data_IF_104551245074
#
_entry.id   IF_104551245074
#
_cell.length_a   1.000
_cell.length_b   1.000
_cell.length_c   1.000
_cell.angle_alpha   90.00
_cell.angle_beta   90.00
_cell.angle_gamma   90.00
#
_symmetry.space_group_name_H-M   'P 1'
#
loop_
_entity.id
_entity.type
_entity.pdbx_description
1 polymer ?
#
# COMPACT_ATOMS: atom_id res chain seq x y z
N UNK A 1 -11.52 13.08 -16.47
CA UNK A 1 -10.62 13.41 -15.59
C UNK A 1 -11.02 14.01 -14.39
N UNK A 2 -11.92 13.93 -13.32
CA UNK A 2 -12.16 14.77 -12.53
C UNK A 2 -10.77 14.91 -11.33
N UNK A 3 -11.82 16.67 -11.14
CA UNK A 3 -11.23 17.66 -10.88
C UNK A 3 -10.06 17.07 -9.20
N UNK A 4 -10.67 16.87 -8.66
CA UNK A 4 -9.92 16.28 -7.24
C UNK A 4 -8.71 15.02 -7.54
N UNK A 5 -8.77 14.32 -8.73
CA UNK A 5 -7.67 13.62 -9.41
C UNK A 5 -6.70 14.14 -10.29
N UNK A 6 -6.92 15.22 -10.64
CA UNK A 6 -5.65 16.42 -11.58
C UNK A 6 -5.13 16.96 -9.91
N UNK A 7 -5.59 17.51 -8.64
CA UNK A 7 -5.18 17.69 -7.50
C UNK A 7 -4.50 16.93 -6.80
N UNK A 8 -4.68 15.80 -6.17
CA UNK A 8 -4.50 14.60 -5.95
C UNK A 8 -2.92 14.26 -6.70
N UNK A 9 -2.90 14.55 -7.71
CA UNK A 9 -2.00 14.02 -8.35
C UNK A 9 -0.50 14.82 -8.27
N UNK A 10 -1.21 16.52 -8.60
CA UNK A 10 -0.36 17.42 -8.52
C UNK A 10 0.54 17.59 -7.10
N UNK A 11 -0.71 17.55 -5.41
CA UNK A 11 0.09 17.71 -4.57
C UNK A 11 1.07 16.45 -4.68
N UNK A 12 0.79 15.16 -5.22
CA UNK A 12 1.37 14.25 -5.06
C UNK A 12 3.17 13.99 -5.51
N UNK A 13 3.39 15.08 -6.85
CA UNK A 13 4.61 15.61 -6.79
C UNK A 13 5.58 16.42 -6.50
N UNK A 14 4.72 16.95 -5.21
CA UNK A 14 5.54 18.08 -4.13
C UNK A 14 5.87 17.19 -2.63
N UNK A 15 4.69 16.46 -2.09
CA UNK A 15 4.81 15.87 -1.44
C UNK A 15 4.54 14.49 -0.99
N UNK A 16 4.86 14.15 0.43
CA UNK A 16 5.87 12.99 0.88
C UNK A 16 4.18 12.04 1.05
N UNK A 17 3.22 12.63 1.69
CA UNK A 17 2.25 12.31 2.34
C UNK A 17 0.82 13.11 1.86
N UNK A 18 -0.37 12.35 1.04
CA UNK A 18 -1.37 12.95 0.30
C UNK A 18 -2.47 12.31 0.74
N UNK A 19 -3.69 13.52 1.28
CA UNK A 19 -4.76 12.91 1.67
C UNK A 19 -5.45 13.37 0.77
N UNK A 20 -6.87 12.27 0.25
CA UNK A 20 -7.85 12.76 -0.79
C UNK A 20 -9.27 12.80 0.03
N UNK A 21 -9.68 13.40 0.38
CA UNK A 21 -11.19 13.86 1.37
C UNK A 21 -12.06 13.84 0.17
N UNK A 22 -12.13 13.34 -0.74
CA UNK A 22 -13.77 13.30 -1.36
C UNK A 22 -14.48 12.13 -0.90
N UNK A 23 -15.97 13.00 -1.09
CA UNK A 23 -17.14 12.04 -0.90
C UNK A 23 -16.86 10.65 -1.71
N UNK A 24 -17.04 9.51 -1.09
CA UNK A 24 -17.17 8.24 -2.17
C UNK A 24 -18.11 8.02 -2.78
N UNK A 25 -17.87 7.83 -4.25
CA UNK A 25 -18.18 7.44 -5.22
C UNK A 25 -17.71 8.57 -6.17
N UNK A 26 -17.13 9.28 -5.57
CA UNK A 26 -16.40 10.38 -6.41
C UNK A 26 -14.92 9.94 -7.29
N UNK A 27 -14.44 8.67 -7.07
CA UNK A 27 -13.36 7.96 -7.80
C UNK A 27 -12.07 8.32 -6.96
N UNK A 28 -11.81 8.70 -5.50
CA UNK A 28 -11.11 8.50 -4.84
C UNK A 28 -10.18 7.02 -4.96
N UNK A 29 -10.15 5.98 -5.47
CA UNK A 29 -9.35 4.87 -6.04
C UNK A 29 -8.77 5.17 -7.15
N UNK A 30 -9.01 5.50 -8.00
CA UNK A 30 -8.54 6.10 -9.04
C UNK A 30 -7.66 7.47 -8.86
N UNK A 31 -8.07 7.77 -8.45
CA UNK A 31 -7.13 9.06 -8.10
C UNK A 31 -5.93 8.80 -7.12
N UNK A 32 -5.97 7.60 -6.03
CA UNK A 32 -4.57 7.14 -5.42
C UNK A 32 -4.08 5.85 -6.34
N UNK A 33 -4.42 5.38 -7.08
CA UNK A 33 -3.67 4.40 -8.36
C UNK A 33 -2.98 5.31 -9.34
N UNK A 34 -3.37 6.60 -9.62
CA UNK A 34 -3.07 7.18 -10.58
C UNK A 34 -1.11 7.80 -9.93
N UNK A 35 -1.43 7.52 -8.35
CA UNK A 35 -0.18 8.49 -8.06
C UNK A 35 0.77 7.73 -8.31
N UNK A 36 0.48 6.27 -8.78
CA UNK A 36 2.11 4.54 -8.92
C UNK A 36 2.83 5.32 -10.20
N UNK A 37 1.98 6.55 -10.97
CA UNK A 37 2.73 6.71 -12.25
C UNK A 37 4.04 7.54 -11.75
N UNK A 38 4.46 8.36 -10.08
CA UNK A 38 5.46 8.99 -10.45
C UNK A 38 5.91 7.64 -9.58
N UNK A 39 6.43 6.29 -9.56
CA UNK A 39 7.31 5.41 -9.35
C UNK A 39 6.89 4.39 -10.18
N UNK A 40 6.83 4.47 -11.89
CA UNK A 40 5.74 3.56 -12.64
C UNK A 40 6.93 2.43 -13.08
N UNK A 41 7.85 2.57 -12.17
CA UNK A 41 8.97 1.08 -12.62
C UNK A 41 9.08 0.09 -10.94
N UNK A 42 8.72 0.67 -10.10
CA UNK A 42 8.46 0.16 -8.67
C UNK A 42 7.85 0.10 -8.01
N UNK A 43 7.59 -1.21 -6.90
CA UNK A 43 6.24 -2.18 -6.47
C UNK A 43 5.46 -0.94 -6.03
N UNK A 44 4.28 -0.94 -6.01
CA UNK A 44 3.20 -0.33 -4.95
C UNK A 44 2.25 -1.07 -4.04
N UNK A 45 1.57 -0.88 -3.20
CA UNK A 45 0.59 -1.93 -2.73
C UNK A 45 -1.00 -0.86 -2.05
N UNK A 46 -1.76 -1.39 -2.07
CA UNK A 46 -3.38 -1.31 -1.80
C UNK A 46 -3.50 -1.72 -1.30
N UNK A 47 -3.87 -1.33 -0.03
CA UNK A 47 -4.64 -1.45 1.09
C UNK A 47 -6.25 -1.37 1.48
N UNK A 48 -7.08 -1.81 0.79
CA UNK A 48 -8.14 -2.19 0.87
C UNK A 48 -9.02 -1.64 2.03
N UNK A 49 -10.24 -1.40 2.45
CA UNK A 49 -10.74 -1.13 3.49
C UNK A 49 -11.14 -2.10 4.39
N UNK A 50 -11.57 -3.44 3.68
CA UNK A 50 -12.22 -4.43 4.34
C UNK A 50 -11.60 -5.79 3.60
N UNK A 51 -11.75 -7.18 4.37
CA UNK A 51 -11.58 -8.32 3.96
C UNK A 51 -12.09 -8.33 2.94
N UNK A 52 -13.23 -7.92 2.49
CA UNK A 52 -14.76 -8.77 0.94
C UNK A 52 -14.60 -7.80 -0.05
N UNK A 53 -13.57 -6.54 0.31
CA UNK A 53 -13.27 -5.85 -0.78
C UNK A 53 -12.19 -6.22 -2.20
N UNK A 54 -11.16 -6.83 -0.74
CA UNK A 54 -9.54 -7.17 -1.89
C UNK A 54 -10.33 -7.55 -3.46
N UNK A 55 -11.11 -8.53 -3.58
CA UNK A 55 -10.95 -9.11 -4.74
C UNK A 55 -11.83 -7.91 -6.19
N UNK A 56 -12.85 -7.15 -5.30
CA UNK A 56 -12.92 -6.25 -6.48
C UNK A 56 -12.36 -4.95 -6.56
N UNK A 57 -11.17 -4.84 -5.88
CA UNK A 57 -10.46 -3.76 -5.61
C UNK A 57 -8.84 -4.24 -6.33
N UNK A 58 -9.07 -5.56 -6.75
CA UNK A 58 -8.25 -5.72 -7.67
C UNK A 58 -8.44 -6.24 -8.66
N UNK A 59 -9.99 -6.81 -9.26
CA UNK A 59 -9.86 -6.16 -10.44
C UNK A 59 -9.95 -5.04 -11.31
N UNK A 60 -10.20 -4.11 -10.16
CA UNK A 60 -10.71 -2.24 -10.73
C UNK A 60 -9.13 -1.81 -10.42
N UNK A 61 -7.93 -2.51 -9.96
CA UNK A 61 -5.90 -1.93 -10.06
C UNK A 61 -5.98 -2.31 -11.23
N UNK A 62 -6.46 -4.24 -12.24
CA UNK A 62 -6.12 -4.87 -12.74
C UNK A 62 -6.45 -3.73 -14.42
N UNK A 63 -7.97 -3.18 -14.05
CA UNK A 63 -8.76 -2.45 -15.27
C UNK A 63 -7.84 -0.63 -15.17
N UNK A 64 -7.61 -0.47 -13.88
CA UNK A 64 -6.86 0.27 -13.85
C UNK A 64 -5.69 0.44 -14.44
N UNK A 65 -4.63 -0.32 -14.34
CA UNK A 65 -3.31 -0.48 -14.85
C UNK A 65 -3.22 -0.53 -16.29
N UNK A 66 -4.28 -1.58 -17.34
CA UNK A 66 -4.59 -1.98 -18.20
C UNK A 66 -4.60 -0.64 -19.33
N UNK A 67 -5.65 0.25 -18.60
CA UNK A 67 -6.18 1.34 -19.36
C UNK A 67 -5.06 2.50 -19.68
N UNK A 68 -4.12 2.91 -18.31
CA UNK A 68 -3.32 3.39 -18.64
C UNK A 68 -2.22 3.57 -18.98
N UNK A 69 -1.68 1.89 -19.18
CA UNK A 69 -0.71 1.51 -19.96
C UNK A 69 0.74 1.34 -18.50
N UNK A 70 0.50 0.74 -17.82
CA UNK A 70 1.33 0.38 -16.46
C UNK A 70 1.59 -0.83 -16.52
N UNK A 71 3.07 -1.07 -16.44
CA UNK A 71 3.45 -2.58 -16.47
C UNK A 71 3.20 -3.24 -15.36
N UNK A 72 2.85 -2.86 -14.36
CA UNK A 72 2.61 -3.86 -13.10
C UNK A 72 1.56 -4.85 -12.71
N UNK A 73 2.05 -6.26 -12.75
CA UNK A 73 1.41 -7.16 -11.97
C UNK A 73 0.42 -6.91 -10.81
N UNK A 74 -0.69 -7.01 -11.64
CA UNK A 74 -1.66 -6.95 -9.72
C UNK A 74 -1.79 -8.27 -9.52
N UNK A 75 -1.62 -8.08 -8.06
CA UNK A 75 -2.14 -9.51 -7.29
C UNK A 75 -2.50 -9.40 -6.03
N UNK A 76 -4.10 -10.30 -5.75
CA UNK A 76 -4.59 -10.26 -4.51
C UNK A 76 -3.66 -10.94 -3.29
N UNK A 77 -3.34 -10.01 -1.73
CA UNK A 77 -2.89 -11.21 -0.97
C UNK A 77 -4.37 -10.91 0.31
N UNK A 78 -5.18 -11.95 0.24
CA UNK A 78 -5.66 -12.25 1.42
C UNK A 78 -5.19 -13.41 2.20
N UNK A 79 -5.49 -13.44 3.55
CA UNK A 79 -4.96 -14.85 4.46
C UNK A 79 -5.36 -16.19 3.47
N UNK A 80 -6.72 -16.20 2.54
CA UNK A 80 -6.94 -17.23 1.41
C UNK A 80 -6.25 -17.21 0.43
N UNK A 81 -6.03 -16.00 -0.25
CA UNK A 81 -4.96 -16.16 -1.20
C UNK A 81 -3.31 -16.07 -1.01
N UNK A 82 -2.80 -15.93 -0.28
CA UNK A 82 -1.70 -16.38 0.50
C UNK A 82 -1.48 -17.64 0.41
N UNK A 83 -2.54 -18.48 1.26
CA UNK A 83 -2.46 -20.33 1.24
C UNK A 83 -2.28 -20.59 -0.04
N UNK A 84 -3.07 -20.19 -0.77
CA UNK A 84 -3.32 -20.62 -2.17
C UNK A 84 -2.56 -20.52 -3.40
N UNK A 85 -1.07 -19.57 -3.12
CA UNK A 85 -0.01 -19.46 -3.85
C UNK A 85 1.01 -20.65 -3.43
N UNK A 86 1.59 -20.60 -4.73
CA UNK A 86 2.88 -21.52 -5.01
C UNK A 86 3.96 -21.75 -3.76
N UNK A 87 3.66 -22.90 -3.16
CA UNK A 87 4.39 -23.43 -2.16
C UNK A 87 6.20 -24.28 -2.37
N UNK A 88 6.49 -24.70 -4.13
CA UNK A 88 7.37 -25.12 -5.01
C UNK A 88 9.06 -24.42 -4.22
N UNK A 89 8.45 -23.09 -4.55
CA UNK A 89 9.82 -22.02 -4.07
C UNK A 89 10.54 -21.69 -2.91
N UNK A 90 9.04 -22.00 -1.87
CA UNK A 90 8.73 -20.96 -0.75
C UNK A 90 8.09 -21.23 0.60
N UNK A 91 8.33 -22.88 0.06
CA UNK A 91 7.62 -23.13 1.27
C UNK A 91 6.26 -23.09 1.72
N UNK A 92 5.82 -23.76 2.55
CA UNK A 92 3.90 -24.00 2.75
C UNK A 92 3.53 -22.67 3.59
N UNK A 93 3.95 -22.10 4.52
CA UNK A 93 4.30 -21.33 5.45
C UNK A 93 3.51 -20.10 5.04
N UNK A 94 2.10 -19.54 5.31
CA UNK A 94 2.32 -18.30 4.77
C UNK A 94 3.03 -16.80 4.96
N UNK A 95 3.86 -16.74 6.08
CA UNK A 95 4.68 -16.05 6.63
C UNK A 95 5.65 -15.80 5.60
N UNK A 96 6.10 -16.93 5.45
CA UNK A 96 7.43 -17.31 4.25
C UNK A 96 6.65 -16.84 2.70
N UNK A 97 5.65 -17.46 2.47
CA UNK A 97 5.08 -16.89 1.22
C UNK A 97 5.24 -15.35 1.09
N UNK A 98 4.81 -14.55 2.01
CA UNK A 98 4.55 -13.13 1.98
C UNK A 98 5.88 -11.87 2.03
N UNK A 99 7.21 -13.02 2.74
CA UNK A 99 8.02 -12.70 2.69
C UNK A 99 8.89 -12.45 1.42
N UNK A 100 8.57 -13.49 0.72
CA UNK A 100 8.98 -14.15 -0.84
C UNK A 100 8.32 -12.91 -1.74
N UNK A 101 7.42 -13.04 -1.81
CA UNK A 101 6.49 -12.15 -2.39
C UNK A 101 6.76 -10.53 -2.13
N UNK A 102 7.40 -10.12 -0.72
CA UNK A 102 7.46 -8.85 -0.60
C UNK A 102 9.17 -8.43 -1.28
N UNK A 103 10.19 -9.74 -0.77
CA UNK A 103 11.49 -9.50 -1.62
C UNK A 103 11.61 -10.03 -2.88
N UNK A 104 11.41 -10.50 -3.21
CA UNK A 104 11.25 -11.26 -4.54
C UNK A 104 10.20 -11.47 -5.34
N UNK A 105 9.07 -10.89 -5.59
CA UNK A 105 7.93 -11.31 -6.43
C UNK A 105 7.78 -11.79 -7.34
N UNK A 106 8.97 -12.30 -8.03
CA UNK A 106 9.09 -13.41 -9.48
C UNK A 106 9.22 -14.63 -8.87
N UNK A 107 9.41 -14.61 -7.69
CA UNK A 107 9.95 -16.15 -7.05
C UNK A 107 8.46 -17.01 -6.96
N UNK A 108 7.09 -16.13 -6.69
CA UNK A 108 5.71 -16.84 -6.83
C UNK A 108 5.06 -16.39 -8.05
N UNK A 109 5.30 -15.42 -8.66
CA UNK A 109 4.48 -14.94 -9.51
C UNK A 109 5.13 -14.43 -10.51
N UNK A 110 5.54 -15.54 -11.81
CA UNK A 110 6.74 -15.61 -12.70
C UNK A 110 6.58 -14.33 -13.88
N UNK A 111 5.14 -13.80 -13.95
CA UNK A 111 4.52 -12.83 -14.49
C UNK A 111 5.44 -11.41 -13.82
N UNK A 112 5.71 -11.11 -12.84
CA UNK A 112 7.16 -10.06 -12.15
C UNK A 112 8.43 -10.24 -13.32
N UNK A 113 8.63 -11.13 -13.58
CA UNK A 113 9.77 -11.15 -14.27
C UNK A 113 10.23 -10.62 -15.57
N UNK A 114 11.28 -10.01 -15.54
CA UNK A 114 11.75 -8.90 -16.64
C UNK A 114 10.89 -7.73 -16.30
N UNK A 115 11.45 -7.26 -14.67
CA UNK A 115 11.54 -5.95 -14.31
C UNK A 115 9.57 -5.16 -14.25
N UNK A 116 8.75 -6.31 -14.44
CA UNK A 116 7.68 -5.59 -14.49
C UNK A 116 7.40 -5.55 -12.82
N UNK A 117 6.49 -4.58 -12.54
CA UNK A 117 6.58 -4.28 -10.61
C UNK A 117 5.54 -5.05 -10.24
N UNK A 118 5.28 -5.02 -9.09
CA UNK A 118 4.20 -5.57 -8.14
C UNK A 118 3.08 -4.89 -7.97
N UNK A 119 1.72 -5.09 -8.16
CA UNK A 119 1.16 -3.79 -7.35
C UNK A 119 0.07 -5.04 -6.44
N UNK A 120 0.40 -5.26 -4.74
CA UNK A 120 0.19 -6.04 -4.27
C UNK A 120 -0.94 -5.40 -3.61
N UNK A 121 -2.42 -6.20 -3.92
CA UNK A 121 -3.97 -5.79 -3.37
C UNK A 121 -4.04 -6.25 -2.40
N UNK A 122 -4.01 -5.26 -0.74
CA UNK A 122 -4.30 -6.37 0.55
C UNK A 122 -4.76 -6.22 1.53
N UNK A 123 -5.31 -6.09 2.54
CA UNK A 123 -6.30 -5.75 3.73
C UNK A 123 -5.30 -5.49 4.70
N UNK A 124 -6.01 -4.34 5.69
CA UNK A 124 -5.62 -3.97 6.94
C UNK A 124 -5.16 -4.87 7.72
N UNK A 125 -5.37 -6.05 7.45
CA UNK A 125 -5.43 -7.30 8.79
C UNK A 125 -3.84 -7.45 8.15
N UNK A 126 -3.32 -8.06 6.83
CA UNK A 126 -1.91 -8.54 6.42
C UNK A 126 -0.78 -6.72 6.56
N UNK A 127 -1.68 -6.07 6.13
CA UNK A 127 -0.67 -4.65 6.68
C UNK A 127 -0.61 -4.60 8.01
N UNK A 128 -1.40 -4.84 8.93
CA UNK A 128 -1.22 -4.69 10.32
C UNK A 128 0.01 -6.01 10.72
N UNK A 129 -0.01 -7.25 10.65
CA UNK A 129 0.73 -8.18 10.68
C UNK A 129 2.08 -8.00 10.26
N UNK A 130 2.54 -7.18 8.91
CA UNK A 130 3.74 -6.72 8.53
C UNK A 130 4.11 -5.78 9.08
N UNK A 131 3.22 -4.59 9.22
CA UNK A 131 3.76 -3.32 9.98
C UNK A 131 4.08 -3.68 11.44
N UNK A 132 3.46 -3.95 11.99
CA UNK A 132 3.24 -4.26 13.10
C UNK A 132 4.74 -5.82 14.48
N UNK A 133 5.32 -6.22 12.93
CA UNK A 133 6.22 -7.33 13.42
C UNK A 133 5.29 -8.47 14.40
N UNK A 134 3.81 -8.83 13.86
CA UNK A 134 3.02 -9.95 14.41
C UNK A 134 3.63 -11.13 13.80
N UNK A 135 3.97 -11.47 12.41
CA UNK A 135 4.03 -12.84 12.27
C UNK A 135 5.25 -13.40 12.93
N UNK A 136 5.07 -15.21 12.65
CA UNK A 136 6.06 -15.75 13.71
C UNK A 136 7.20 -15.17 13.71
N UNK A 137 8.27 -15.62 14.66
CA UNK A 137 9.19 -15.35 15.58
C UNK A 137 10.46 -15.21 14.06
N UNK A 138 10.49 -16.42 13.10
CA UNK A 138 11.52 -16.47 12.28
C UNK A 138 10.96 -15.36 11.39
N UNK A 139 9.99 -14.62 10.83
CA UNK A 139 9.52 -14.01 9.77
C UNK A 139 9.47 -12.77 10.18
N UNK A 140 9.18 -12.33 11.55
CA UNK A 140 8.39 -10.97 11.35
C UNK A 140 9.22 -10.08 11.08
N UNK A 141 10.68 -10.27 11.36
CA UNK A 141 11.86 -9.21 11.11
C UNK A 141 11.88 -8.73 9.96
N UNK A 142 12.20 -9.85 8.94
CA UNK A 142 12.52 -9.99 7.64
C UNK A 142 11.33 -9.76 7.10
N UNK A 143 9.94 -9.98 7.22
CA UNK A 143 8.62 -9.34 6.70
C UNK A 143 8.13 -7.83 6.71
N UNK A 144 9.16 -7.02 7.99
CA UNK A 144 8.43 -5.67 8.28
C UNK A 144 9.96 -5.18 7.34
N UNK A 145 10.85 -5.46 7.48
CA UNK A 145 12.01 -5.02 6.66
C UNK A 145 11.72 -4.38 5.41
N UNK A 146 11.39 -5.26 4.83
CA UNK A 146 10.40 -5.66 3.17
C UNK A 146 9.78 -5.01 3.19
N UNK A 147 8.46 -4.74 3.86
CA UNK A 147 7.75 -4.31 4.29
C UNK A 147 7.63 -2.43 4.02
N UNK A 148 8.61 -2.08 5.10
CA UNK A 148 9.11 -1.08 5.02
C UNK A 148 9.78 -0.15 3.99
N UNK A 149 10.40 -1.09 3.20
CA UNK A 149 11.53 -0.94 1.93
C UNK A 149 11.02 -1.31 0.82
N UNK A 150 9.70 -2.08 0.60
CA UNK A 150 9.55 -2.69 -0.51
C UNK A 150 9.08 -2.39 -1.91
N UNK A 151 8.32 -1.08 -1.00
CA UNK A 151 7.28 -0.61 -2.19
C UNK A 151 7.58 1.08 -2.19
N UNK A 152 7.32 1.62 -3.08
CA UNK A 152 7.07 3.28 -3.41
C UNK A 152 6.06 3.69 -3.31
N UNK A 153 4.79 3.33 -3.20
CA UNK A 153 3.40 3.79 -3.63
C UNK A 153 2.67 2.99 -2.24
N UNK A 154 2.12 3.42 -1.75
CA UNK A 154 1.32 2.95 -0.38
C UNK A 154 0.31 3.75 -0.70
N UNK A 155 -1.26 2.91 -0.93
CA UNK A 155 -2.28 3.38 -0.82
C UNK A 155 -3.32 2.76 0.09
N UNK A 156 -3.62 3.70 1.24
CA UNK A 156 -4.72 3.41 1.97
C UNK A 156 -6.44 3.54 1.61
N UNK A 157 -6.68 2.71 1.49
CA UNK A 157 -8.30 3.21 0.93
C UNK A 157 -9.39 3.19 2.02
N UNK A 158 -10.17 4.05 2.34
CA UNK A 158 -10.99 4.38 2.87
C UNK A 158 -11.23 3.84 4.38
N UNK A 159 -9.95 4.55 5.07
CA UNK A 159 -9.33 3.98 6.05
C UNK A 159 -10.46 4.57 7.78
N UNK A 160 -11.07 5.33 7.08
CA UNK A 160 -12.32 5.80 8.36
C UNK A 160 -13.14 4.51 8.55
N UNK A 161 -12.96 3.21 7.46
CA UNK A 161 -13.28 1.81 8.30
C UNK A 161 -12.50 0.83 9.07
N UNK A 162 -11.42 1.33 9.09
CA UNK A 162 -10.50 0.88 10.11
C UNK A 162 -10.59 0.45 11.49
N UNK A 163 -10.56 -0.66 12.16
CA UNK A 163 -10.95 -0.95 13.21
C UNK A 163 -9.68 -0.15 13.87
N UNK A 164 -9.49 0.02 15.25
CA UNK A 164 -8.98 0.87 16.19
C UNK A 164 -7.14 0.19 16.19
N UNK A 165 -7.01 -1.21 16.10
CA UNK A 165 -5.88 -1.50 15.85
C UNK A 165 -5.38 -1.23 14.53
N UNK A 166 -5.93 -1.50 13.67
CA UNK A 166 -5.79 -1.15 11.92
C UNK A 166 -5.21 0.26 12.11
N UNK A 167 -5.88 1.23 12.79
CA UNK A 167 -6.06 2.94 12.62
C UNK A 167 -4.93 3.17 13.20
N UNK A 168 -4.26 2.62 14.71
CA UNK A 168 -2.86 2.81 15.40
C UNK A 168 -2.02 1.85 14.47
N UNK A 169 -1.85 1.33 14.16
CA UNK A 169 -1.00 0.47 12.93
C UNK A 169 -0.99 1.25 11.54
N UNK A 170 -1.71 2.26 11.01
CA UNK A 170 -1.43 2.95 10.17
C UNK A 170 -0.74 4.37 10.74
N UNK A 171 -0.96 4.73 11.43
CA UNK A 171 -0.20 5.96 12.03
C UNK A 171 1.46 5.54 12.33
N UNK A 172 1.49 3.92 13.31
CA UNK A 172 2.77 3.78 13.79
C UNK A 172 3.81 3.43 13.01
N UNK A 173 3.26 3.23 11.40
CA UNK A 173 3.54 3.09 10.08
C UNK A 173 3.81 4.03 9.81
N UNK A 174 3.14 5.39 9.52
CA UNK A 174 3.71 6.24 8.96
C UNK A 174 4.85 6.75 9.77
N UNK A 175 4.74 7.18 10.98
CA UNK A 175 6.17 7.38 11.89
C UNK A 175 6.79 7.08 12.07
N UNK A 176 7.17 5.35 11.77
CA UNK A 176 8.27 4.48 11.41
C UNK A 176 9.06 4.60 9.97
N UNK A 177 7.80 4.90 9.07
CA UNK A 177 8.37 5.36 7.71
C UNK A 177 9.37 6.82 7.46
N UNK A 178 9.31 7.52 8.08
CA UNK A 178 10.41 8.54 8.57
C UNK A 178 11.20 8.62 9.28
N UNK A 179 11.18 7.64 10.46
CA UNK A 179 12.25 7.50 11.23
C UNK A 179 13.49 6.79 10.04
N UNK A 180 12.56 5.45 9.41
CA UNK A 180 13.57 5.20 8.48
C UNK A 180 13.58 4.71 6.88
N UNK A 181 13.88 7.01 6.83
CA UNK A 181 13.95 7.67 5.91
C UNK A 181 13.18 6.84 4.41
N UNK A 182 12.03 6.40 4.56
CA UNK A 182 11.36 6.03 3.44
C UNK A 182 11.07 7.23 2.73
N UNK A 183 10.61 8.71 3.32
CA UNK A 183 10.23 9.63 1.95
C UNK A 183 11.54 10.53 1.43
N UNK A 184 12.83 9.54 1.51
CA UNK A 184 14.02 10.17 1.42
C UNK A 184 14.18 10.01 0.02
N UNK A 185 13.53 9.09 -0.30
CA UNK A 185 13.27 7.76 -2.11
C UNK A 185 12.41 8.68 -2.52
N UNK A 186 11.86 9.78 -2.84
CA UNK A 186 10.66 10.07 -3.58
C UNK A 186 9.35 9.22 -3.14
N UNK A 187 9.71 8.63 -2.39
CA UNK A 187 8.30 7.35 -2.25
C UNK A 187 6.66 8.00 -1.51
N UNK A 188 5.58 7.45 -1.75
CA UNK A 188 4.28 8.28 -1.66
C UNK A 188 3.88 7.43 -0.89
N UNK A 189 2.88 8.10 0.05
CA UNK A 189 1.71 7.71 1.08
C UNK A 189 0.87 8.21 0.25
N UNK A 190 -0.27 7.62 -0.06
CA UNK A 190 -1.47 7.96 -0.43
C UNK A 190 -2.89 7.83 0.79
N UNK A 191 -3.68 8.85 1.51
CA UNK A 191 -4.18 8.63 2.40
C UNK A 191 -5.81 8.82 1.64
N UNK A 192 -6.62 7.78 1.59
CA UNK A 192 -8.08 7.61 1.21
C UNK A 192 -9.23 7.74 1.81
N UNK A 193 -9.56 9.21 2.58
CA UNK A 193 -11.31 8.72 3.35
C UNK A 193 -11.83 9.55 3.29
N UNK A 194 -13.05 9.88 3.28
CA UNK A 194 -14.55 10.61 3.09
C UNK A 194 -14.58 11.46 4.55
N UNK A 195 -13.71 11.16 6.02
CA UNK A 195 -14.15 11.61 7.08
C UNK A 195 -12.37 11.26 7.79
N UNK A 196 -11.66 12.04 8.20
CA UNK A 196 -10.14 11.88 8.63
C UNK A 196 -10.81 11.97 10.23
N UNK A 197 -10.22 10.88 10.71
CA UNK A 197 -10.55 10.72 12.23
C UNK A 197 -9.26 12.12 12.55
N UNK A 198 -9.91 12.68 14.05
CA UNK A 198 -8.42 13.58 14.61
C UNK A 198 -7.44 13.75 15.10
N UNK A 199 -7.39 11.82 15.75
CA UNK A 199 -6.40 11.11 15.56
C UNK A 199 -5.27 11.17 14.37
N UNK A 200 -5.67 11.78 12.97
CA UNK A 200 -5.14 11.08 11.53
C UNK A 200 -4.43 12.16 11.81
N UNK A 201 -5.20 13.39 12.00
CA UNK A 201 -4.67 14.79 11.66
C UNK A 201 -4.02 15.00 12.30
N UNK A 202 -3.90 14.61 13.82
CA UNK A 202 -3.22 15.07 15.09
C UNK A 202 -1.86 14.77 14.56
N UNK A 203 -1.71 13.47 14.24
CA UNK A 203 -0.64 12.51 13.25
C UNK A 203 0.05 13.05 12.21
N UNK A 204 -0.49 13.64 11.40
CA UNK A 204 -0.06 14.17 10.24
C UNK A 204 0.87 15.63 10.60
N UNK A 205 -0.14 16.64 11.28
CA UNK A 205 0.60 17.57 11.91
C UNK A 205 2.07 17.27 12.52
N UNK A 206 2.40 16.30 13.59
CA UNK A 206 3.56 15.86 13.65
C UNK A 206 4.63 15.79 13.15
N UNK A 207 4.07 14.96 11.71
CA UNK A 207 4.96 14.18 10.69
C UNK A 207 5.36 15.90 10.01
N UNK A 208 4.51 16.64 9.81
CA UNK A 208 4.75 17.54 9.06
C UNK A 208 5.71 19.03 10.22
N UNK A 209 5.75 18.47 11.03
CA UNK A 209 6.71 19.31 12.26
C UNK A 209 7.82 18.79 12.29
N UNK A 210 8.01 17.28 11.81
CA UNK A 210 9.36 16.47 11.45
C UNK A 210 9.79 17.06 10.31
N UNK A 211 9.59 17.75 9.34
CA UNK A 211 10.24 17.69 8.17
C UNK A 211 9.33 16.48 6.93
N UNK A 212 8.36 15.81 7.27
CA UNK A 212 7.08 15.22 6.28
C UNK A 212 6.58 16.37 5.66
N UNK A 213 6.35 16.19 3.77
CA UNK A 213 5.50 17.35 2.93
C UNK A 213 4.36 16.67 3.25
N UNK A 214 3.41 16.86 3.83
CA UNK A 214 1.91 16.23 3.57
C UNK A 214 0.58 17.45 3.58
N UNK A 215 0.22 16.86 2.42
CA UNK A 215 -0.77 17.88 1.56
C UNK A 215 -2.36 16.94 1.72
#
# INVERSE_FOLDING_TARGET
MLQHQVDLYKAAEENDIVLDTAPTGTGKTKAGLNIIHLNSDRNAIYIAPTNALIEQQTEAAEKFVEMVGLSHVVKAASAQRVREWPSDRVGTRPGEKIYNVLREPATIFPECGGNRPLLLVTNPDIFYYAASFQYGKSDRSNIASEFYSGFSTIIFDEFHLYDAKQLVSLLFYLTLSKVFGYFDQNRKIVLLTATPEPACEAALGVLKNAGVKVK
#
